data_IF_359137236348
#
_entry.id   IF_359137236348
#
_cell.length_a   1.000
_cell.length_b   1.000
_cell.length_c   1.000
_cell.angle_alpha   90.00
_cell.angle_beta   90.00
_cell.angle_gamma   90.00
#
_symmetry.space_group_name_H-M   'P 1'
#
loop_
_entity.id
_entity.type
_entity.pdbx_description
1 polymer ?
#
# COMPACT_ATOMS: atom_id res chain seq x y z
N UNK A 1 9.95 -32.19 19.03
CA UNK A 1 8.80 -31.34 18.02
C UNK A 1 9.60 -31.10 16.90
N UNK A 2 8.90 -31.51 15.58
CA UNK A 2 9.27 -30.81 14.47
C UNK A 2 8.59 -29.43 14.38
N UNK A 3 9.23 -28.26 14.24
CA UNK A 3 9.20 -27.23 13.78
C UNK A 3 9.34 -26.70 12.55
N UNK A 4 7.95 -25.94 12.63
CA UNK A 4 7.69 -25.22 11.55
C UNK A 4 8.63 -24.14 9.95
N UNK A 5 10.08 -23.88 11.29
CA UNK A 5 11.27 -23.51 11.03
C UNK A 5 12.31 -24.42 10.42
N UNK A 6 12.16 -25.63 10.21
CA UNK A 6 12.67 -26.73 9.85
C UNK A 6 12.19 -27.62 8.48
N UNK A 7 11.14 -26.66 8.36
CA UNK A 7 10.62 -27.45 6.64
C UNK A 7 11.76 -26.73 5.88
N UNK A 8 11.83 -27.63 4.89
CA UNK A 8 12.99 -27.37 3.45
C UNK A 8 12.40 -26.11 3.04
N UNK A 9 12.64 -25.24 2.40
CA UNK A 9 12.18 -24.63 0.81
C UNK A 9 11.38 -25.31 -0.13
N UNK A 10 12.09 -26.02 -0.51
CA UNK A 10 11.67 -26.86 -1.50
C UNK A 10 9.87 -27.20 -1.28
N UNK A 11 9.61 -28.13 0.12
CA UNK A 11 8.37 -28.18 0.65
C UNK A 11 7.83 -27.35 1.00
N UNK A 12 8.00 -26.25 1.93
CA UNK A 12 7.35 -24.83 1.51
C UNK A 12 6.86 -23.89 0.29
N UNK A 13 7.29 -24.45 -0.91
CA UNK A 13 6.88 -24.10 -2.09
C UNK A 13 5.73 -25.22 -2.59
N UNK A 14 6.09 -26.10 -2.23
CA UNK A 14 5.14 -26.81 -2.90
C UNK A 14 3.51 -26.73 -2.09
N UNK A 15 3.81 -26.14 -0.38
CA UNK A 15 2.92 -25.82 0.30
C UNK A 15 1.81 -24.51 -0.37
N UNK A 16 2.60 -23.87 -0.76
CA UNK A 16 2.56 -22.42 -1.56
C UNK A 16 1.89 -22.71 -2.83
N UNK A 17 2.27 -23.33 -3.20
CA UNK A 17 1.44 -23.95 -4.63
C UNK A 17 0.46 -24.86 -4.66
N UNK A 18 0.13 -25.35 -3.52
CA UNK A 18 -0.84 -25.78 -3.47
C UNK A 18 -1.95 -25.11 -2.33
N UNK A 19 -1.79 -23.94 -1.90
CA UNK A 19 -2.45 -23.24 -0.83
C UNK A 19 -3.25 -22.12 -1.98
N UNK A 20 -4.37 -21.83 -1.23
CA UNK A 20 -5.30 -20.45 -1.90
C UNK A 20 -4.69 -19.60 -1.73
N UNK A 21 -4.89 -18.44 -1.82
CA UNK A 21 -4.77 -16.46 -1.38
C UNK A 21 -4.73 -16.77 0.08
N UNK A 22 -6.11 -17.60 0.96
CA UNK A 22 -6.08 -17.42 1.90
C UNK A 22 -5.28 -17.88 3.11
N UNK A 23 -4.99 -19.13 2.36
CA UNK A 23 -4.06 -20.00 3.46
C UNK A 23 -3.18 -19.54 3.39
N UNK A 24 -2.08 -18.80 1.78
CA UNK A 24 -0.98 -18.24 1.69
C UNK A 24 -0.61 -16.93 2.77
N UNK A 25 -1.85 -16.08 2.95
CA UNK A 25 -1.94 -15.08 3.55
C UNK A 25 -1.75 -15.16 5.48
N UNK A 26 -2.78 -16.17 5.56
CA UNK A 26 -2.27 -16.84 6.68
C UNK A 26 -1.08 -17.44 7.12
N UNK A 27 -0.74 -18.34 6.18
CA UNK A 27 0.89 -18.80 6.79
C UNK A 27 1.70 -17.41 6.65
N UNK A 28 1.65 -16.48 6.07
CA UNK A 28 2.07 -15.33 6.30
C UNK A 28 2.23 -14.06 6.90
N UNK A 29 1.20 -14.74 8.38
CA UNK A 29 0.66 -14.26 9.36
C UNK A 29 1.39 -15.26 10.12
N UNK A 30 1.66 -15.66 10.57
CA UNK A 30 2.13 -16.99 11.43
C UNK A 30 3.41 -16.50 11.75
N UNK A 31 4.45 -16.62 11.05
CA UNK A 31 5.49 -16.19 11.52
C UNK A 31 6.39 -15.66 10.63
N UNK A 32 7.77 -14.67 11.22
CA UNK A 32 8.55 -14.08 10.52
C UNK A 32 9.32 -14.84 9.56
N UNK A 33 9.77 -15.66 9.37
CA UNK A 33 10.53 -16.46 8.81
C UNK A 33 9.41 -17.20 7.03
N UNK A 34 7.94 -17.67 7.64
CA UNK A 34 7.47 -17.78 6.44
C UNK A 34 7.19 -16.40 5.69
N UNK A 35 7.01 -15.75 6.44
CA UNK A 35 6.63 -14.16 5.56
C UNK A 35 7.68 -14.25 5.11
N UNK A 36 9.11 -14.09 5.35
CA UNK A 36 9.97 -13.27 4.05
C UNK A 36 10.51 -14.39 3.26
N UNK A 37 9.90 -15.74 3.56
CA UNK A 37 9.99 -16.42 2.55
C UNK A 37 9.05 -16.68 1.47
N UNK A 38 7.58 -16.56 2.09
CA UNK A 38 6.83 -16.09 0.90
C UNK A 38 6.82 -14.94 0.57
N UNK A 39 7.78 -13.78 0.92
CA UNK A 39 7.83 -12.59 -0.01
C UNK A 39 9.07 -12.60 -0.84
N UNK A 40 10.32 -13.47 -0.46
CA UNK A 40 11.22 -13.85 -1.66
C UNK A 40 10.50 -14.87 -2.49
N UNK A 41 9.69 -16.01 -2.33
CA UNK A 41 9.27 -16.60 -3.35
C UNK A 41 7.89 -16.80 -3.95
N UNK A 42 7.49 -15.73 -3.77
CA UNK A 42 6.10 -15.14 -4.48
C UNK A 42 6.34 -13.72 -5.08
N UNK A 43 7.31 -12.57 -4.87
CA UNK A 43 7.44 -11.52 -5.01
C UNK A 43 6.19 -10.85 -6.40
N UNK A 44 4.75 -11.23 -5.79
CA UNK A 44 3.88 -10.99 -6.62
C UNK A 44 3.21 -9.46 -7.32
N UNK A 45 3.45 -9.99 -8.51
CA UNK A 45 2.06 -9.03 -9.30
C UNK A 45 0.88 -10.31 -9.91
N UNK A 46 1.40 -11.01 -9.80
CA UNK A 46 0.12 -12.14 -10.45
C UNK A 46 -0.61 -13.29 -10.44
N UNK A 47 -0.09 -14.13 -9.03
CA UNK A 47 -0.07 -15.14 -8.54
C UNK A 47 -1.07 -15.12 -7.48
N UNK A 48 -1.49 -14.08 -6.82
CA UNK A 48 -2.74 -13.95 -6.09
C UNK A 48 -3.56 -12.08 -6.26
N UNK A 49 -3.46 -11.47 -7.25
CA UNK A 49 -4.61 -10.44 -7.08
C UNK A 49 -5.38 -11.15 -6.78
N UNK A 50 -5.99 -11.53 -5.64
CA UNK A 50 -7.75 -12.16 -5.22
C UNK A 50 -8.37 -11.25 -5.14
N UNK A 51 -9.66 -10.98 -6.54
CA UNK A 51 -10.61 -10.43 -6.58
C UNK A 51 -10.78 -9.02 -6.74
N UNK A 52 -9.39 -8.06 -6.93
CA UNK A 52 -9.55 -6.48 -7.07
C UNK A 52 -9.66 -6.16 -8.50
N UNK A 53 -9.01 -7.09 -9.17
CA UNK A 53 -8.89 -7.23 -10.87
C UNK A 53 -10.57 -7.24 -10.85
N UNK A 54 -11.41 -8.30 -10.59
CA UNK A 54 -12.87 -8.46 -11.05
C UNK A 54 -14.01 -7.77 -9.75
N UNK A 55 -13.36 -7.37 -8.87
CA UNK A 55 -14.32 -6.35 -8.58
C UNK A 55 -14.10 -4.68 -8.69
N UNK A 56 -12.88 -4.01 -9.38
CA UNK A 56 -12.68 -3.43 -10.19
C UNK A 56 -13.34 -3.24 -11.44
N UNK A 57 -14.02 -4.08 -11.95
CA UNK A 57 -14.59 -4.11 -12.91
C UNK A 57 -16.07 -4.32 -12.85
N UNK A 58 -16.95 -4.23 -11.52
CA UNK A 58 -17.81 -4.16 -11.03
C UNK A 58 -18.39 -2.77 -11.25
N UNK A 59 -19.88 -2.89 -11.33
CA UNK A 59 -20.62 -1.17 -11.03
C UNK A 59 -20.76 -0.57 -10.02
N UNK A 60 -20.67 -1.76 -8.61
CA UNK A 60 -20.35 -0.80 -7.60
C UNK A 60 -19.05 0.05 -7.22
N UNK A 61 -18.02 -1.04 -7.82
CA UNK A 61 -16.47 -0.58 -7.58
C UNK A 61 -16.65 1.07 -8.23
N UNK A 62 -17.27 0.68 -9.57
CA UNK A 62 -17.03 2.11 -10.56
C UNK A 62 -17.72 3.31 -10.30
N UNK A 63 -19.20 3.16 -9.25
CA UNK A 63 -20.10 3.92 -8.81
C UNK A 63 -19.57 4.69 -7.35
N UNK A 64 -18.74 3.19 -6.55
CA UNK A 64 -18.44 4.16 -5.13
C UNK A 64 -17.60 5.17 -5.37
N UNK A 65 -17.84 6.35 -4.18
CA UNK A 65 -17.21 7.44 -3.69
C UNK A 65 -15.80 6.96 -2.73
N UNK A 66 -16.25 5.52 -1.83
CA UNK A 66 -15.36 5.90 -1.02
C UNK A 66 -15.12 4.02 -0.79
N UNK A 67 -13.69 3.87 -0.24
CA UNK A 67 -12.92 2.74 -0.66
C UNK A 67 -11.77 2.13 0.73
N UNK A 68 -12.48 1.76 1.51
CA UNK A 68 -11.60 1.11 2.62
C UNK A 68 -11.76 -0.45 2.77
N UNK A 69 -9.86 -0.64 2.20
CA UNK A 69 -9.69 -1.92 2.42
C UNK A 69 -8.93 -2.25 3.74
N UNK A 70 -9.34 -3.11 4.30
CA UNK A 70 -8.44 -3.69 5.58
C UNK A 70 -7.70 -5.26 5.02
N UNK A 71 -6.15 -4.91 5.94
CA UNK A 71 -5.73 -6.62 6.19
C UNK A 71 -5.39 -7.37 4.44
N UNK A 72 -6.11 -6.27 3.43
CA UNK A 72 -4.90 -7.58 2.24
C UNK A 72 -3.77 -5.99 1.82
N UNK A 73 -3.25 -7.31 1.34
CA UNK A 73 -2.05 -6.48 1.06
C UNK A 73 -2.62 -6.11 -0.78
N UNK A 74 -2.56 -4.69 -1.27
CA UNK A 74 -2.10 -4.05 -1.94
C UNK A 74 -1.12 -3.85 -2.77
N UNK A 75 -0.87 -4.46 -4.05
CA UNK A 75 0.39 -4.44 -4.98
C UNK A 75 0.48 -2.89 -5.66
N UNK A 76 -0.66 -2.64 -5.85
CA UNK A 76 -0.56 -1.12 -6.43
C UNK A 76 -1.57 -0.27 -5.91
N UNK A 77 -1.09 0.54 -5.19
CA UNK A 77 -2.20 1.77 -4.35
C UNK A 77 -3.04 2.52 -5.33
N UNK A 78 -2.51 2.46 -6.99
CA UNK A 78 -2.98 3.06 -7.56
C UNK A 78 -4.41 2.85 -8.33
N UNK A 79 -5.15 1.55 -7.38
CA UNK A 79 -6.41 1.26 -7.57
C UNK A 79 -7.49 2.23 -6.80
N UNK A 80 -6.52 2.86 -5.81
CA UNK A 80 -6.92 4.17 -4.90
C UNK A 80 -7.90 5.11 -5.42
N UNK A 81 -7.15 5.50 -6.70
CA UNK A 81 -6.88 7.09 -7.00
C UNK A 81 -8.11 7.62 -7.88
N UNK A 82 -9.17 6.85 -7.79
CA UNK A 82 -10.78 7.15 -8.62
C UNK A 82 -11.70 7.26 -7.68
N UNK A 83 -11.61 7.13 -6.52
CA UNK A 83 -12.47 7.64 -4.93
C UNK A 83 -11.95 8.88 -4.39
N UNK A 84 -13.53 9.38 -4.31
CA UNK A 84 -13.45 11.21 -3.35
C UNK A 84 -12.21 10.28 -1.95
N UNK A 85 -12.47 9.24 -1.40
CA UNK A 85 -12.07 9.04 -0.05
C UNK A 85 -11.23 7.56 -0.34
N UNK A 86 -10.49 6.89 0.09
CA UNK A 86 -9.67 5.73 0.38
C UNK A 86 -8.85 5.60 0.98
N UNK A 87 -8.61 4.24 1.67
CA UNK A 87 -7.80 4.34 2.93
C UNK A 87 -7.09 2.60 2.65
N UNK A 88 -5.94 2.22 2.43
CA UNK A 88 -5.59 1.03 1.91
C UNK A 88 -4.11 0.53 2.87
N UNK A 89 -3.47 -1.01 2.65
CA UNK A 89 -2.65 -1.18 2.77
C UNK A 89 -1.84 -1.69 1.67
N UNK A 90 -0.32 -1.61 1.69
CA UNK A 90 0.77 -2.00 1.23
C UNK A 90 1.49 -2.72 1.83
N UNK A 91 2.72 -3.32 1.50
CA UNK A 91 3.63 -4.13 1.71
C UNK A 91 4.52 -3.36 1.25
N UNK A 92 5.26 -2.94 0.26
CA UNK A 92 6.16 -2.40 -0.68
C UNK A 92 5.55 -1.11 -1.08
N UNK A 93 5.98 0.02 -0.67
CA UNK A 93 5.60 1.52 -1.47
C UNK A 93 6.61 1.64 -2.00
N UNK A 94 6.21 1.56 -3.25
CA UNK A 94 7.57 1.90 -4.80
C UNK A 94 7.92 3.84 -4.82
N UNK A 95 8.76 4.24 -5.52
CA UNK A 95 8.74 5.60 -6.05
C UNK A 95 7.71 5.91 -7.20
N UNK A 96 7.37 4.63 -7.87
CA UNK A 96 6.90 5.01 -9.18
C UNK A 96 5.27 5.04 -9.07
N UNK A 97 4.95 4.04 -7.71
CA UNK A 97 3.39 4.20 -7.31
C UNK A 97 2.85 5.57 -6.43
N UNK A 98 3.94 6.47 -5.91
CA UNK A 98 3.49 7.50 -5.10
C UNK A 98 3.27 8.76 -6.39
N UNK A 99 4.21 8.65 -7.44
CA UNK A 99 4.47 9.25 -8.81
C UNK A 99 3.10 9.13 -9.37
N UNK A 100 2.71 8.08 -9.40
CA UNK A 100 1.68 7.41 -9.77
C UNK A 100 0.35 8.31 -9.43
N UNK A 101 0.55 7.92 -7.81
CA UNK A 101 -1.08 8.59 -7.07
C UNK A 101 -1.08 10.10 -7.71
N UNK A 102 0.55 10.37 -7.00
CA UNK A 102 -0.01 12.07 -7.55
C UNK A 102 -0.37 13.20 -8.47
N UNK A 103 0.25 11.84 -9.83
CA UNK A 103 -0.71 12.42 -11.18
C UNK A 103 -1.87 12.41 -10.77
N UNK A 104 -2.64 11.00 -10.56
CA UNK A 104 -4.24 10.83 -11.06
C UNK A 104 -4.98 11.35 -10.09
N UNK A 105 -4.10 11.81 -8.47
CA UNK A 105 -4.81 12.69 -7.68
C UNK A 105 -5.01 14.39 -8.27
N UNK A 106 -4.16 15.12 -8.73
CA UNK A 106 -3.83 16.22 -9.62
C UNK A 106 -5.12 15.87 -10.17
N UNK A 107 -5.18 15.19 -11.25
CA UNK A 107 -6.05 15.22 -12.22
C UNK A 107 -7.76 14.72 -11.75
N UNK A 108 -7.59 13.96 -10.71
CA UNK A 108 -8.80 14.16 -10.37
C UNK A 108 -9.68 15.35 -9.60
N UNK A 109 -10.89 15.97 -9.93
CA UNK A 109 -11.37 17.00 -9.23
C UNK A 109 -12.16 17.07 -7.75
N UNK A 110 -12.72 15.50 -8.08
CA UNK A 110 -13.54 15.10 -6.53
C UNK A 110 -12.70 14.46 -5.70
N UNK A 111 -11.23 14.17 -5.81
CA UNK A 111 -10.83 13.37 -4.65
C UNK A 111 -10.23 14.39 -3.47
N UNK A 112 -10.45 13.77 -2.48
CA UNK A 112 -10.38 14.19 -0.88
C UNK A 112 -9.74 14.30 -0.10
N UNK A 113 -9.42 12.61 0.37
CA UNK A 113 -8.61 12.34 0.84
C UNK A 113 -7.94 10.39 0.65
N UNK A 114 -6.75 9.98 0.44
CA UNK A 114 -6.29 8.65 0.07
C UNK A 114 -4.83 8.37 1.58
N UNK A 115 -5.47 7.52 1.94
CA UNK A 115 -4.65 7.27 3.76
C UNK A 115 -3.76 5.75 3.17
N UNK A 116 -2.82 5.69 2.88
CA UNK A 116 -1.95 4.61 2.56
C UNK A 116 -0.82 3.56 3.38
N UNK A 117 -1.06 3.07 4.48
CA UNK A 117 -0.41 2.21 5.45
C UNK A 117 0.29 1.20 4.20
N UNK A 118 2.28 1.04 4.87
CA UNK A 118 2.96 0.68 4.01
C UNK A 118 4.11 -0.09 4.94
N UNK A 119 4.41 -1.09 4.70
CA UNK A 119 5.06 -2.17 5.45
C UNK A 119 6.84 -1.65 5.26
N UNK A 120 7.30 -1.86 4.05
CA UNK A 120 8.44 -1.23 3.72
C UNK A 120 8.51 -0.25 2.60
N UNK A 121 9.04 0.75 3.03
CA UNK A 121 9.34 1.80 2.04
C UNK A 121 10.70 2.02 1.06
N UNK A 122 10.48 1.62 -0.05
CA UNK A 122 11.76 1.77 -1.01
C UNK A 122 12.34 2.85 -1.01
N UNK A 123 13.73 2.88 -1.51
CA UNK A 123 14.63 4.57 -1.79
C UNK A 123 13.51 4.84 -2.68
N UNK A 124 13.63 6.43 -2.30
CA UNK A 124 13.72 7.36 -3.67
C UNK A 124 12.09 7.28 -3.46
N UNK A 125 11.50 6.98 -2.56
CA UNK A 125 9.90 7.89 -2.43
C UNK A 125 9.59 8.90 -1.99
N UNK A 126 10.52 9.57 -1.60
CA UNK A 126 10.72 11.11 -0.89
C UNK A 126 11.03 11.92 -1.98
N UNK A 127 12.11 10.94 -3.18
CA UNK A 127 12.46 12.16 -4.10
C UNK A 127 11.25 12.41 -4.99
N UNK A 128 10.79 10.97 -5.48
CA UNK A 128 8.70 11.21 -6.29
C UNK A 128 8.01 12.06 -5.94
N UNK A 129 8.05 12.10 -3.64
CA UNK A 129 7.10 13.41 -3.98
C UNK A 129 7.24 14.38 -4.17
N UNK A 130 8.14 14.85 -3.83
CA UNK A 130 8.77 16.44 -4.63
C UNK A 130 10.13 16.54 -3.74
N UNK A 131 10.67 17.36 -3.64
CA UNK A 131 11.85 18.27 -2.91
C UNK A 131 11.36 19.02 -1.92
N UNK A 132 12.22 19.77 -1.13
CA UNK A 132 11.90 19.98 0.20
C UNK A 132 10.62 19.88 0.41
N UNK A 133 10.42 18.86 1.86
CA UNK A 133 9.15 18.82 2.76
C UNK A 133 9.58 19.84 4.03
N UNK A 134 8.16 20.33 4.39
CA UNK A 134 8.26 20.78 5.54
C UNK A 134 8.26 19.64 6.69
N UNK A 135 9.44 19.20 7.52
CA UNK A 135 9.78 18.63 8.66
C UNK A 135 9.31 19.21 9.94
N UNK A 136 8.16 18.27 10.56
CA UNK A 136 7.66 18.59 11.74
C UNK A 136 7.82 17.34 12.69
N UNK A 137 7.62 17.69 13.88
CA UNK A 137 7.32 16.11 14.40
C UNK A 137 6.19 16.22 15.83
N UNK A 138 5.39 14.81 15.98
CA UNK A 138 4.57 14.83 17.10
C UNK A 138 5.09 13.72 17.80
N UNK A 139 3.86 13.81 18.86
CA UNK A 139 4.06 12.22 19.73
C UNK A 139 4.07 11.25 19.17
N UNK A 140 4.58 10.62 17.78
CA UNK A 140 4.54 9.64 17.29
C UNK A 140 5.86 9.84 16.08
N UNK A 141 6.59 10.55 15.90
CA UNK A 141 7.92 11.01 15.28
C UNK A 141 7.73 11.74 14.56
N UNK A 142 9.01 11.98 13.59
CA UNK A 142 8.99 13.29 12.42
C UNK A 142 8.23 12.46 11.46
N UNK A 143 7.25 14.17 11.30
CA UNK A 143 6.55 14.22 10.00
C UNK A 143 7.06 14.90 8.66
N UNK A 144 6.74 14.57 7.63
CA UNK A 144 7.56 15.07 6.33
C UNK A 144 5.95 15.80 5.55
N UNK A 145 5.72 17.21 5.34
CA UNK A 145 5.08 17.72 4.54
C UNK A 145 5.13 18.12 3.58
N UNK A 146 4.60 17.94 1.97
CA UNK A 146 4.98 18.49 0.64
C UNK A 146 3.40 19.04 0.18
N UNK A 147 3.52 20.43 -0.12
CA UNK A 147 2.36 20.64 -0.50
C UNK A 147 2.50 21.27 -1.55
N UNK A 148 1.84 20.52 -2.89
CA UNK A 148 1.99 20.75 -4.21
C UNK A 148 0.49 21.37 -4.81
N UNK A 149 0.34 22.45 -5.97
CA UNK A 149 -0.17 23.09 -6.54
C UNK A 149 -0.57 22.16 -7.29
N UNK A 150 -2.61 22.44 -7.40
CA UNK A 150 -3.02 21.95 -8.43
C UNK A 150 -3.68 22.66 -9.32
N UNK A 151 -4.54 22.19 -10.29
CA UNK A 151 -4.64 22.92 -11.39
C UNK A 151 -5.80 23.88 -11.21
N UNK A 152 -6.64 23.59 -9.92
CA UNK A 152 -7.41 24.29 -9.72
C UNK A 152 -6.54 25.34 -8.31
N UNK A 153 -6.33 26.40 -8.73
CA UNK A 153 -5.74 27.43 -7.62
C UNK A 153 -6.26 27.26 -6.44
N UNK A 154 -7.26 27.04 -5.79
CA UNK A 154 -8.21 27.61 -4.51
C UNK A 154 -7.68 25.80 -3.77
N UNK A 155 -6.94 24.76 -5.02
CA UNK A 155 -7.04 23.84 -4.20
C UNK A 155 -5.18 23.01 -4.06
N UNK A 156 -4.60 22.52 -3.28
CA UNK A 156 -3.83 22.66 -3.11
C UNK A 156 -3.77 20.81 -2.52
N UNK A 157 -2.70 19.91 -3.27
CA UNK A 157 -2.49 18.59 -2.68
C UNK A 157 -1.37 18.70 -1.56
N UNK A 158 -1.98 18.09 -0.92
CA UNK A 158 -1.03 18.02 0.57
C UNK A 158 -0.54 16.13 0.61
N UNK A 159 0.66 16.44 0.89
CA UNK A 159 1.28 14.84 0.56
C UNK A 159 1.74 14.90 1.83
N UNK A 160 1.25 14.10 3.16
CA UNK A 160 1.79 13.79 4.71
C UNK A 160 2.53 12.42 4.64
N UNK A 161 3.92 12.49 5.34
CA UNK A 161 4.23 10.98 5.78
C UNK A 161 4.67 10.95 7.12
N UNK A 162 4.27 9.76 7.80
CA UNK A 162 4.55 9.77 9.60
C UNK A 162 5.06 8.44 9.52
N UNK A 163 6.25 8.06 10.50
CA UNK A 163 6.57 6.87 11.25
C UNK A 163 5.53 6.48 12.50
N UNK A 164 4.47 6.20 12.11
CA UNK A 164 3.34 5.92 13.14
C UNK A 164 4.07 3.84 13.90
N UNK A 165 4.96 4.57 14.82
CA UNK A 165 5.52 3.15 15.36
C UNK A 165 4.67 1.96 16.06
N UNK A 166 3.12 2.41 16.12
CA UNK A 166 1.87 1.41 16.43
C UNK A 166 0.96 1.42 15.50
N UNK A 167 1.75 -0.09 14.50
CA UNK A 167 0.83 -0.64 13.22
C UNK A 167 1.30 0.17 11.91
N UNK A 168 2.34 0.64 11.17
CA UNK A 168 2.65 0.56 9.77
C UNK A 168 2.65 1.79 9.61
N UNK A 169 3.52 2.99 9.25
CA UNK A 169 3.73 3.78 8.87
C UNK A 169 2.50 4.32 7.82
N UNK A 170 1.97 5.54 7.90
CA UNK A 170 1.34 6.32 7.17
C UNK A 170 1.96 7.22 6.33
N UNK A 171 1.17 6.76 5.14
CA UNK A 171 1.08 8.27 3.87
C UNK A 171 -0.57 8.89 4.19
N UNK A 172 -0.50 10.15 4.63
CA UNK A 172 -1.85 10.79 4.30
C UNK A 172 -1.75 11.86 3.00
N UNK A 173 -2.59 11.59 2.14
CA UNK A 173 -2.79 12.76 0.56
C UNK A 173 -4.50 13.22 0.93
N UNK A 174 -3.99 14.65 0.95
CA UNK A 174 -5.47 15.32 1.45
C UNK A 174 -5.52 16.31 0.46
#
# INVERSE_FOLDING_TARGET
MSNLLEIPDDVMRIILEKSDYFGIQSLRKTCHHLRNFIDDVLPSPNTVSLGINEIRNSEQWKNAKIAEIYRFDIWSPSIFSNFEKSKGYCIDLAPEDVALLKEKFLGNPNFKKCKIHYQRLENGVFEAIGENPRIGSDDFGEKRIWLLDTVDPDKILRIEHSEEQILRDLLDLF
#
